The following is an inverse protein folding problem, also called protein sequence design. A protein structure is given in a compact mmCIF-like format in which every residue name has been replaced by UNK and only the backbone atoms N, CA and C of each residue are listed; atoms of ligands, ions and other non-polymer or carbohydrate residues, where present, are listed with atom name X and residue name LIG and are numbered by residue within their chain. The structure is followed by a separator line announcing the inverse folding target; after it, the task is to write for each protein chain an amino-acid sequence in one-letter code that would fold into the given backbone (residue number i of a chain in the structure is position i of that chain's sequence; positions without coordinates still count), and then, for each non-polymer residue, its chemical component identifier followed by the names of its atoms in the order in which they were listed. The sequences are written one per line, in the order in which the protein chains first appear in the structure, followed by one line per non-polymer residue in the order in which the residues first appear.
data_IF_270465485939
#
_entry.id   IF_270465485939
#
_cell.length_a   1.000
_cell.length_b   1.000
_cell.length_c   1.000
_cell.angle_alpha   90.00
_cell.angle_beta   90.00
_cell.angle_gamma   90.00
#
_symmetry.space_group_name_H-M   'P 1'
#
loop_
_entity.id
_entity.type
_entity.pdbx_description
1 polymer ?
#
# COMPACT_ATOMS: atom_id res chain seq x y z
N UNK A 1 6.31 -2.45 18.35
CA UNK A 1 6.10 -2.01 17.06
C UNK A 1 5.59 -0.92 16.43
N UNK A 2 5.95 -0.23 15.82
CA UNK A 2 4.65 0.52 15.47
C UNK A 2 4.17 0.61 14.27
N UNK A 3 2.38 0.38 13.83
CA UNK A 3 1.90 0.17 13.14
C UNK A 3 1.52 0.84 12.58
N UNK A 4 1.50 1.40 11.74
CA UNK A 4 0.93 1.96 10.73
C UNK A 4 -0.89 2.24 10.74
N UNK A 5 -1.69 3.35 10.56
CA UNK A 5 -2.99 2.97 10.26
C UNK A 5 -3.19 4.22 9.45
N UNK A 6 -4.83 3.86 8.92
CA UNK A 6 -5.17 4.97 8.11
C UNK A 6 -5.31 6.63 8.41
N UNK A 7 -5.67 6.43 9.95
CA UNK A 7 -5.43 7.48 10.47
C UNK A 7 -4.18 8.38 10.55
N UNK A 8 -3.10 7.43 10.50
CA UNK A 8 -1.81 8.24 10.52
C UNK A 8 -1.38 8.64 9.23
N UNK A 9 -1.96 7.75 8.33
CA UNK A 9 -1.56 8.03 6.40
C UNK A 9 -2.40 9.34 6.37
N UNK A 10 -3.84 9.77 6.68
CA UNK A 10 -4.99 11.03 6.53
C UNK A 10 -4.15 11.75 7.03
N UNK A 11 -3.53 11.66 8.49
CA UNK A 11 -3.09 13.02 8.74
C UNK A 11 -1.65 13.87 8.46
N UNK A 12 -1.36 12.65 7.90
CA UNK A 12 0.03 12.89 7.33
C UNK A 12 -0.18 13.78 6.08
N UNK A 13 -0.86 12.91 5.04
CA UNK A 13 -1.28 13.37 3.94
C UNK A 13 -1.82 15.18 4.18
N UNK A 14 -3.17 15.16 5.15
CA UNK A 14 -3.47 16.20 5.24
C UNK A 14 -2.27 17.48 6.09
N UNK A 15 -1.79 17.20 5.98
CA UNK A 15 -0.03 18.07 6.44
C UNK A 15 0.44 18.74 4.91
N UNK A 16 0.07 18.10 3.89
CA UNK A 16 0.36 18.94 2.58
C UNK A 16 0.15 19.97 2.48
N UNK A 17 0.97 21.12 1.61
CA UNK A 17 0.16 21.72 1.06
C UNK A 17 -1.26 21.75 -0.05
N UNK A 18 -2.37 22.03 0.17
CA UNK A 18 -3.17 21.70 -0.43
C UNK A 18 -3.90 22.97 -1.41
N UNK A 19 -2.67 24.21 -1.90
CA UNK A 19 -2.45 25.01 -2.61
C UNK A 19 -1.58 24.45 -3.91
N UNK A 20 -0.74 23.51 -3.49
CA UNK A 20 0.43 22.99 -4.06
C UNK A 20 0.01 21.86 -5.11
N UNK A 21 0.35 21.33 -6.03
CA UNK A 21 -0.14 20.29 -6.73
C UNK A 21 1.51 19.50 -7.02
N UNK A 22 0.65 17.84 -7.01
CA UNK A 22 1.73 17.12 -6.70
C UNK A 22 1.63 16.03 -8.15
N UNK A 23 3.20 15.68 -8.47
CA UNK A 23 3.35 15.13 -9.07
C UNK A 23 3.36 13.46 -8.88
N UNK A 24 3.36 12.23 -10.01
CA UNK A 24 3.33 11.26 -10.16
C UNK A 24 4.57 10.67 -9.46
N UNK A 25 4.69 9.65 -8.83
CA UNK A 25 6.38 9.46 -9.27
C UNK A 25 7.35 8.49 -10.26
N UNK A 26 6.61 7.92 -11.23
CA UNK A 26 6.68 7.66 -12.72
C UNK A 26 7.08 9.10 -13.71
N UNK A 27 8.27 9.58 -13.75
CA UNK A 27 9.03 10.59 -14.29
C UNK A 27 7.97 10.84 -15.89
N UNK A 28 7.63 9.82 -16.94
CA UNK A 28 6.46 9.74 -17.61
C UNK A 28 5.30 10.21 -17.55
N UNK A 29 4.64 9.85 -16.09
CA UNK A 29 3.50 10.28 -15.93
C UNK A 29 3.22 12.00 -15.92
N UNK A 30 2.52 12.78 -16.56
CA UNK A 30 2.67 13.93 -16.73
C UNK A 30 1.94 14.87 -15.82
N UNK A 31 0.71 13.56 -15.34
CA UNK A 31 -0.32 14.05 -14.23
C UNK A 31 -0.34 15.13 -13.43
N UNK A 32 -1.06 15.62 -12.83
CA UNK A 32 -0.60 16.81 -11.48
C UNK A 32 -1.63 16.10 -10.93
N UNK A 33 -1.50 16.25 -9.47
CA UNK A 33 -2.94 16.01 -8.74
C UNK A 33 -2.77 16.83 -7.60
N UNK A 34 -3.96 17.13 -7.41
CA UNK A 34 -4.26 18.66 -6.24
C UNK A 34 -5.47 17.56 -4.91
N UNK A 35 -5.10 18.41 -3.82
CA UNK A 35 -6.01 17.94 -3.03
C UNK A 35 -6.99 18.98 -2.78
N UNK A 36 -8.43 18.51 -2.62
CA UNK A 36 -9.42 19.03 -2.41
C UNK A 36 -9.66 19.52 -1.26
N UNK A 37 -9.90 18.22 -0.54
CA UNK A 37 -10.64 17.96 0.70
C UNK A 37 -9.55 16.59 1.32
N UNK A 38 -9.03 16.57 3.00
CA UNK A 38 -9.13 15.36 3.78
C UNK A 38 -10.12 15.45 4.82
N UNK A 39 -11.04 14.40 5.13
CA UNK A 39 -11.64 13.56 5.55
C UNK A 39 -11.40 13.53 7.00
N UNK A 40 -11.08 13.77 7.86
CA UNK A 40 -10.68 13.10 8.99
C UNK A 40 -11.51 12.37 9.91
N UNK A 41 -10.82 10.93 10.47
CA UNK A 41 -9.68 10.62 10.65
C UNK A 41 -8.87 9.79 9.56
N UNK A 42 -9.52 8.79 8.95
CA UNK A 42 -9.88 8.05 7.93
C UNK A 42 -10.07 8.02 7.01
N UNK A 43 -10.12 9.39 6.29
CA UNK A 43 -10.91 9.86 4.75
C UNK A 43 -12.14 9.91 4.88
N UNK A 44 -12.48 9.50 3.49
CA UNK A 44 -12.12 9.68 2.32
C UNK A 44 -10.99 11.28 1.63
N UNK A 45 -10.56 10.79 1.27
CA UNK A 45 -9.34 11.99 0.98
C UNK A 45 -9.88 12.42 -0.68
N UNK A 46 -10.49 13.73 -0.76
CA UNK A 46 -11.09 14.29 -1.92
C UNK A 46 -9.77 15.03 -2.91
N UNK A 47 -10.32 14.50 -4.18
CA UNK A 47 -8.52 14.65 -4.95
C UNK A 47 -9.57 15.03 -6.38
N UNK A 48 -8.41 16.33 -7.22
CA UNK A 48 -8.66 16.35 -8.66
C UNK A 48 -7.15 15.79 -9.45
N UNK A 49 -7.57 15.52 -10.42
CA UNK A 49 -6.05 14.86 -11.20
C UNK A 49 -6.36 15.30 -12.92
N UNK A 50 -5.49 15.80 -13.51
CA UNK A 50 -5.32 16.52 -15.00
C UNK A 50 -4.44 16.06 -15.24
N UNK A 51 -3.88 16.10 -16.68
CA UNK A 51 -2.80 16.21 -17.77
C UNK A 51 -2.35 17.27 -18.44
N UNK A 52 -1.29 18.22 -18.11
CA UNK A 52 -1.78 19.44 -18.99
C UNK A 52 -1.37 19.08 -20.35
N UNK A 53 -0.03 17.58 -20.66
CA UNK A 53 0.46 17.55 -21.73
C UNK A 53 -0.99 17.19 -22.43
N UNK A 54 -1.78 17.28 -22.23
CA UNK A 54 -2.96 16.71 -23.52
C UNK A 54 -4.06 17.94 -22.87
N UNK A 55 -3.70 19.04 -22.64
CA UNK A 55 -4.53 20.27 -22.53
C UNK A 55 -5.47 20.54 -21.50
N UNK A 56 -5.48 19.59 -20.33
CA UNK A 56 -6.09 19.59 -19.18
C UNK A 56 -6.01 20.59 -18.25
N UNK A 57 -7.15 20.87 -17.79
CA UNK A 57 -6.99 22.20 -16.45
C UNK A 57 -8.17 21.37 -15.31
N UNK A 58 -7.35 21.81 -14.14
CA UNK A 58 -8.08 21.44 -12.60
C UNK A 58 -9.47 21.68 -12.76
N UNK A 59 -9.70 22.94 -13.28
CA UNK A 59 -11.35 23.24 -13.58
C UNK A 59 -12.11 22.22 -14.28
N UNK A 60 -11.99 22.05 -14.97
CA UNK A 60 -12.26 20.84 -16.69
C UNK A 60 -12.33 19.33 -15.53
N UNK A 61 -11.82 18.73 -14.31
CA UNK A 61 -12.16 17.65 -14.53
C UNK A 61 -12.88 17.61 -12.96
N UNK A 62 -13.48 16.58 -12.77
CA UNK A 62 -14.35 15.89 -11.49
C UNK A 62 -13.16 15.52 -10.28
N UNK A 63 -13.96 15.99 -8.88
CA UNK A 63 -13.39 15.65 -7.76
C UNK A 63 -13.45 14.25 -7.70
N UNK A 64 -12.70 13.11 -7.38
CA UNK A 64 -12.61 12.10 -7.33
C UNK A 64 -12.21 11.34 -5.72
N UNK A 65 -12.56 10.10 -5.59
CA UNK A 65 -12.19 10.09 -3.60
C UNK A 65 -11.16 9.28 -3.56
N UNK A 66 -10.10 9.22 -3.13
CA UNK A 66 -9.59 7.97 -2.28
C UNK A 66 -10.03 7.38 -0.97
N UNK A 67 -10.98 6.01 -0.88
CA UNK A 67 -11.92 5.95 -0.53
C UNK A 67 -11.18 5.10 0.53
N UNK A 68 -11.96 5.39 2.15
CA UNK A 68 -11.28 5.05 3.21
C UNK A 68 -11.13 3.42 3.52
N UNK A 69 -11.33 2.21 2.70
CA UNK A 69 -11.04 0.97 2.33
C UNK A 69 -9.49 1.41 1.49
N UNK A 70 -9.77 1.69 0.71
CA UNK A 70 -8.24 1.61 -0.01
C UNK A 70 -7.11 2.13 0.85
N UNK A 71 -7.27 3.23 1.68
CA UNK A 71 -5.94 3.83 3.07
C UNK A 71 -5.93 2.80 4.02
N UNK A 72 -7.20 1.82 3.90
CA UNK A 72 -6.86 0.99 5.16
C UNK A 72 -6.04 -0.01 4.20
N UNK A 73 -6.54 -1.01 3.55
CA UNK A 73 -5.81 -1.85 2.36
C UNK A 73 -4.20 -1.13 2.37
N UNK A 74 -3.63 0.05 2.55
CA UNK A 74 -2.52 0.19 1.92
C UNK A 74 -1.96 0.30 3.43
N UNK A 75 -2.43 1.10 4.82
CA UNK A 75 -2.05 0.71 5.82
C UNK A 75 -1.60 -0.30 6.79
N UNK A 76 -2.49 -1.28 6.37
CA UNK A 76 -2.34 -2.41 6.57
C UNK A 76 -1.06 -3.79 6.14
N UNK A 77 -0.52 -2.99 4.77
CA UNK A 77 0.41 -3.56 4.44
C UNK A 77 1.52 -3.18 4.80
N UNK A 78 1.98 -1.88 5.32
CA UNK A 78 2.90 -1.66 5.88
C UNK A 78 3.71 -2.00 7.03
N UNK A 79 5.25 -2.94 6.85
CA UNK A 79 5.80 -2.90 8.08
C UNK A 79 6.71 -1.79 7.65
N UNK A 80 7.22 -1.13 8.90
CA UNK A 80 8.35 -0.38 9.33
C UNK A 80 9.56 -0.92 7.86
N UNK A 81 10.25 -0.41 7.26
CA UNK A 81 11.65 -0.76 6.41
C UNK A 81 11.16 -1.49 5.47
N UNK A 82 9.62 -1.77 5.62
CA UNK A 82 9.82 -2.77 4.46
C UNK A 82 9.27 -2.07 3.10
N UNK A 83 9.39 -2.55 1.99
CA UNK A 83 9.05 -2.08 0.70
C UNK A 83 7.70 -2.83 0.43
N UNK A 84 6.76 -1.93 -0.05
CA UNK A 84 5.77 -2.47 -0.44
C UNK A 84 5.39 -1.86 -1.78
N UNK A 85 4.93 -2.66 -2.69
CA UNK A 85 3.92 -2.68 -4.16
C UNK A 85 2.93 -2.46 -4.39
N UNK A 86 2.36 -1.34 -4.97
CA UNK A 86 0.88 -0.84 -4.28
C UNK A 86 0.04 -1.73 -5.18
N UNK A 87 0.76 -1.87 -6.47
CA UNK A 87 -0.04 -2.82 -7.57
C UNK A 87 -0.22 -4.03 -6.92
N UNK A 88 0.68 -5.02 -6.28
CA UNK A 88 0.56 -6.04 -5.79
C UNK A 88 -0.53 -6.19 -4.40
N UNK A 89 -0.51 -5.19 -3.55
CA UNK A 89 -1.16 -4.77 -2.54
C UNK A 89 -2.63 -4.49 -3.11
N UNK A 90 -2.94 -4.15 -4.07
CA UNK A 90 -4.44 -3.97 -4.17
C UNK A 90 -4.93 -4.64 -5.68
N UNK A 91 -4.04 -5.35 -5.85
CA UNK A 91 -4.36 -6.73 -6.93
C UNK A 91 -4.66 -6.00 -8.45
N UNK A 92 -4.18 -5.01 -8.58
CA UNK A 92 -4.61 -3.94 -9.82
C UNK A 92 -5.52 -2.79 -10.00
N UNK A 93 -6.36 -3.18 -8.15
CA UNK A 93 -7.92 -2.34 -8.29
C UNK A 93 -7.25 -0.93 -7.85
N UNK A 94 -8.47 -0.24 -7.93
CA UNK A 94 -8.83 1.02 -7.74
C UNK A 94 -7.81 1.98 -8.66
N UNK A 95 -9.06 3.28 -9.18
CA UNK A 95 -8.25 4.23 -10.39
C UNK A 95 -7.94 5.40 -9.62
N UNK A 96 -7.44 5.88 -8.10
CA UNK A 96 -6.66 6.36 -7.36
C UNK A 96 -5.65 5.82 -6.67
N UNK A 97 -5.04 4.44 -7.23
CA UNK A 97 -4.03 3.74 -6.37
C UNK A 97 -2.85 4.69 -6.43
N UNK A 98 -2.31 5.13 -7.37
CA UNK A 98 -1.34 5.70 -7.99
C UNK A 98 -1.15 7.75 -7.41
N UNK A 99 -2.37 7.48 -7.07
CA UNK A 99 -2.72 9.00 -6.23
C UNK A 99 -2.16 8.96 -4.74
N UNK A 100 -2.96 7.86 -4.19
CA UNK A 100 -2.44 7.70 -2.69
C UNK A 100 -1.19 7.51 -2.44
N UNK A 101 -0.57 6.44 -3.89
CA UNK A 101 1.04 6.11 -3.86
C UNK A 101 2.12 7.51 -4.12
N UNK A 102 1.94 8.60 -4.63
CA UNK A 102 2.29 9.71 -4.57
C UNK A 102 2.46 10.77 -3.89
N UNK A 103 0.80 10.68 -3.19
CA UNK A 103 0.83 11.43 -2.27
C UNK A 103 1.63 11.08 -0.87
N UNK A 104 1.61 10.18 -0.65
CA UNK A 104 2.27 9.41 0.32
C UNK A 104 3.72 9.80 -0.06
N UNK A 105 4.00 9.51 -0.70
CA UNK A 105 5.43 9.50 -1.17
C UNK A 105 6.10 11.12 -0.95
N UNK A 106 5.29 12.35 -1.23
CA UNK A 106 5.56 13.89 -0.61
C UNK A 106 5.07 13.75 1.21
N UNK A 107 5.10 13.00 1.92
CA UNK A 107 5.12 13.05 3.18
C UNK A 107 6.45 12.33 3.34
N UNK A 108 6.75 12.81 5.02
CA UNK A 108 8.15 12.72 5.65
C UNK A 108 8.23 11.59 5.96
N UNK A 109 7.56 10.72 5.84
CA UNK A 109 8.07 8.81 6.30
C UNK A 109 7.89 7.92 5.34
N UNK A 110 7.81 8.89 3.97
CA UNK A 110 7.13 7.22 3.19
C UNK A 110 8.46 7.91 1.82
N UNK A 111 9.30 6.78 1.95
CA UNK A 111 10.58 6.90 0.61
C UNK A 111 10.05 5.79 -0.19
N UNK A 112 10.42 6.72 -1.22
CA UNK A 112 10.51 5.18 -2.82
C UNK A 112 11.68 4.78 -3.12
N UNK A 113 11.86 3.46 -3.62
CA UNK A 113 12.98 2.71 -3.96
C UNK A 113 12.68 1.84 -4.85
N UNK A 114 13.76 1.04 -5.77
CA UNK A 114 13.49 -0.24 -6.73
C UNK A 114 14.45 -1.54 -5.73
N UNK A 115 13.72 -2.19 -5.07
CA UNK A 115 14.29 -3.29 -4.31
C UNK A 115 15.28 -4.25 -5.45
N UNK A 116 15.69 -5.02 -5.47
CA UNK A 116 16.46 -6.41 -6.59
C UNK A 116 15.00 -7.36 -6.38
N UNK A 117 15.74 -7.68 -7.85
CA UNK A 117 14.34 -8.97 -7.98
C UNK A 117 15.76 -10.24 -8.61
N UNK A 118 15.23 -11.34 -7.74
CA UNK A 118 15.83 -12.89 -8.34
C UNK A 118 14.53 -13.11 -9.76
N UNK A 119 15.75 -13.15 -10.31
CA UNK A 119 14.71 -14.36 -11.78
C UNK A 119 15.88 -15.01 -12.10
N UNK A 120 15.00 -16.48 -11.88
CA UNK A 120 15.43 -17.80 -12.29
C UNK A 120 15.58 -17.94 -13.61
N UNK A 121 16.80 -17.74 -14.54
CA UNK A 121 16.55 -18.67 -15.48
C UNK A 121 17.44 -20.06 -16.49
N UNK A 122 16.82 -20.94 -16.62
CA UNK A 122 17.25 -22.33 -16.70
C UNK A 122 18.28 -22.92 -15.28
N UNK A 123 17.04 -22.35 -14.46
CA UNK A 123 17.79 -23.15 -12.97
C UNK A 123 19.07 -21.97 -12.26
N UNK A 124 19.45 -20.65 -12.78
CA UNK A 124 20.44 -20.20 -12.16
C UNK A 124 19.96 -18.59 -11.78
N UNK A 125 20.26 -18.68 -10.61
CA UNK A 125 19.18 -16.90 -10.15
C UNK A 125 19.98 -15.72 -10.84
N UNK A 126 19.62 -14.77 -11.00
CA UNK A 126 20.07 -13.45 -11.27
C UNK A 126 19.09 -12.48 -10.79
N UNK A 127 20.08 -11.41 -9.99
CA UNK A 127 19.88 -10.56 -9.63
C UNK A 127 19.54 -9.06 -10.39
N UNK A 128 18.46 -9.02 -11.14
CA UNK A 128 18.00 -7.73 -11.54
C UNK A 128 17.27 -6.40 -11.00
N UNK A 129 17.45 -5.00 -11.57
CA UNK A 129 16.91 -4.07 -11.13
C UNK A 129 14.87 -4.43 -10.99
N UNK A 130 14.60 -4.26 -9.57
CA UNK A 130 13.62 -4.53 -9.84
C UNK A 130 11.90 -3.29 -9.66
N UNK A 131 10.96 -3.44 -9.55
CA UNK A 131 9.84 -2.37 -10.12
C UNK A 131 9.89 -1.46 -8.81
N UNK A 132 9.33 -0.38 -8.58
CA UNK A 132 8.77 0.68 -7.76
C UNK A 132 8.03 0.09 -6.75
N UNK A 133 9.00 0.19 -5.30
CA UNK A 133 8.22 0.03 -4.16
C UNK A 133 8.04 1.43 -2.81
N UNK A 134 7.51 1.54 -2.05
CA UNK A 134 6.82 2.47 -1.72
C UNK A 134 7.63 1.95 0.15
N UNK A 135 8.25 2.60 0.79
CA UNK A 135 8.30 2.02 2.44
C UNK A 135 8.29 3.01 3.01
N UNK A 136 7.73 2.91 4.16
CA UNK A 136 7.61 3.95 5.43
C UNK A 136 8.31 3.47 6.47
N UNK A 137 9.56 4.73 6.81
CA UNK A 137 10.81 4.75 6.99
C UNK A 137 10.30 5.64 8.23
N UNK A 138 9.72 5.53 9.17
CA UNK A 138 9.53 6.32 10.28
C UNK A 138 10.55 7.18 11.31
N UNK A 139 11.73 6.41 11.32
CA UNK A 139 12.94 7.76 12.22
C UNK A 139 13.12 7.79 10.98
N UNK A 140 13.57 7.87 9.84
CA UNK A 140 14.31 8.78 8.81
C UNK A 140 13.70 9.45 7.79
N UNK A 141 12.55 10.14 8.43
CA UNK A 141 11.57 11.36 7.24
C UNK A 141 12.53 12.62 6.71
N UNK A 142 12.06 12.54 5.84
CA UNK A 142 12.36 13.58 4.40
C UNK A 142 11.67 15.01 4.58
N UNK A 143 12.11 16.00 3.98
CA UNK A 143 11.39 17.16 3.93
C UNK A 143 9.59 17.13 3.20
N UNK A 144 9.27 17.30 3.93
CA UNK A 144 7.29 17.47 3.79
C UNK A 144 7.34 17.93 2.19
N UNK A 145 6.24 17.58 1.54
CA UNK A 145 6.28 18.15 0.05
C UNK A 145 7.43 17.85 -1.06
N UNK A 146 8.39 16.78 -0.66
CA UNK A 146 9.04 16.45 -1.45
C UNK A 146 9.45 15.19 -1.53
N UNK A 147 9.71 14.57 -2.49
CA UNK A 147 10.01 13.17 -2.51
C UNK A 147 11.21 12.79 -2.49
N UNK A 148 11.45 11.62 -1.79
CA UNK A 148 13.42 11.20 -1.76
C UNK A 148 12.67 9.44 -2.33
N UNK A 149 13.85 9.12 -3.17
CA UNK A 149 14.31 7.75 -3.36
C UNK A 149 15.79 7.38 -2.23
N UNK A 150 15.24 6.26 -1.95
CA UNK A 150 16.00 5.49 -1.07
C UNK A 150 16.82 4.18 -1.51
N UNK A 151 17.90 3.74 -1.53
CA UNK A 151 18.57 2.84 -1.62
C UNK A 151 18.23 1.92 -0.61
N UNK A 152 18.41 0.75 -1.52
CA UNK A 152 18.09 -0.51 -0.51
C UNK A 152 18.75 -1.90 -1.05
N UNK A 153 19.41 -2.35 0.23
CA UNK A 153 19.79 -3.93 -0.58
C UNK A 153 18.98 -5.34 -0.65
N UNK A 154 17.07 -5.34 0.05
CA UNK A 154 16.55 -5.73 -0.12
C UNK A 154 16.39 -6.24 -1.80
N UNK A 155 16.10 -7.82 -1.84
CA UNK A 155 15.71 -8.59 -3.07
C UNK A 155 14.65 -9.39 -2.75
N UNK A 156 13.79 -8.82 -3.38
CA UNK A 156 12.36 -9.43 -3.78
C UNK A 156 12.58 -11.20 -4.36
N UNK A 157 11.99 -12.43 -3.95
CA UNK A 157 11.96 -13.80 -5.16
C UNK A 157 10.55 -13.08 -5.17
N UNK A 158 10.49 -13.55 -6.68
CA UNK A 158 8.67 -13.14 -7.39
C UNK A 158 8.23 -14.80 -7.41
N UNK A 159 8.80 -15.89 -7.15
CA UNK A 159 8.09 -16.90 -6.99
C UNK A 159 7.08 -16.83 -5.56
N UNK A 160 5.95 -17.26 -6.44
CA UNK A 160 4.56 -17.03 -5.45
C UNK A 160 4.46 -17.48 -4.42
N UNK A 161 4.99 -17.12 -3.11
CA UNK A 161 4.28 -17.17 -2.27
C UNK A 161 2.91 -18.60 -2.11
N UNK A 162 2.94 -19.44 -1.41
CA UNK A 162 1.67 -20.60 -1.38
C UNK A 162 0.86 -19.67 -1.30
N UNK A 163 0.14 -20.21 -2.32
CA UNK A 163 -1.64 -19.91 -2.09
C UNK A 163 -2.08 -20.73 -0.63
N UNK A 164 -2.34 -19.60 -0.05
CA UNK A 164 -3.07 -20.33 0.67
C UNK A 164 -4.90 -20.03 0.91
N UNK A 165 -4.81 -21.94 0.28
CA UNK A 165 -6.93 -22.15 0.14
C UNK A 165 -6.76 -22.08 1.33
N UNK A 166 -8.00 -20.79 1.47
CA UNK A 166 -8.75 -21.09 2.24
C UNK A 166 -10.21 -21.56 2.45
N UNK A 167 -10.58 -22.82 2.47
CA UNK A 167 -11.96 -23.35 2.02
C UNK A 167 -12.60 -22.71 3.29
N UNK A 168 -14.10 -22.16 2.23
CA UNK A 168 -14.78 -21.11 2.62
C UNK A 168 -15.07 -22.15 3.67
N UNK A 169 -15.08 -21.21 5.24
CA UNK A 169 -16.08 -21.63 6.17
C UNK A 169 -17.38 -21.41 6.78
N UNK A 170 -18.02 -22.44 5.85
CA UNK A 170 -19.74 -22.84 5.69
C UNK A 170 -19.79 -23.30 7.15
N UNK A 171 -19.76 -23.27 7.78
CA UNK A 171 -20.32 -24.03 9.31
C UNK A 171 -21.51 -24.78 8.24
N UNK A 172 -20.91 -26.12 8.41
CA UNK A 172 -22.69 -27.03 8.36
C UNK A 172 -23.52 -26.73 9.73
N UNK A 173 -24.94 -26.11 9.01
CA UNK A 173 -26.15 -25.89 9.82
C UNK A 173 -26.44 -26.95 10.58
N UNK A 174 -25.48 -28.52 10.53
CA UNK A 174 -25.84 -29.50 11.61
C UNK A 174 -25.06 -29.73 12.61
N UNK A 175 -24.24 -29.05 13.04
CA UNK A 175 -23.36 -29.06 14.11
C UNK A 175 -24.20 -28.78 15.59
N UNK A 176 -25.35 -29.37 15.71
CA UNK A 176 -25.90 -29.31 16.81
C UNK A 176 -25.41 -30.57 17.37
N UNK A 177 -24.43 -30.66 18.57
CA UNK A 177 -23.87 -31.38 19.71
C UNK A 177 -23.47 -32.68 19.04
N UNK A 178 -22.05 -32.77 19.09
CA UNK A 178 -21.47 -33.63 19.32
C UNK A 178 -20.16 -32.48 19.99
N UNK A 179 -19.58 -33.49 20.94
CA UNK A 179 -18.27 -32.62 22.18
C UNK A 179 -17.32 -32.83 21.34
N UNK A 180 -16.52 -31.86 20.58
CA UNK A 180 -15.74 -31.73 19.83
C UNK A 180 -14.80 -31.91 21.00
N UNK A 181 -13.51 -32.73 20.49
CA UNK A 181 -12.97 -33.83 20.95
C UNK A 181 -11.55 -32.41 21.11
N UNK A 182 -11.12 -32.07 22.87
CA UNK A 182 -10.52 -30.68 23.16
C UNK A 182 -8.96 -31.25 22.72
N UNK A 183 -8.75 -32.26 21.87
CA UNK A 183 -7.41 -32.17 21.42
C UNK A 183 -7.36 -31.66 19.77
N UNK A 184 -8.60 -31.40 19.31
CA UNK A 184 -8.88 -30.88 18.06
C UNK A 184 -9.30 -29.09 18.53
N UNK A 185 -9.49 -28.71 19.35
CA UNK A 185 -9.64 -27.46 19.58
C UNK A 185 -8.42 -27.00 20.12
N UNK A 186 -7.48 -27.99 20.64
CA UNK A 186 -6.66 -27.54 21.02
C UNK A 186 -5.45 -27.56 19.92
N UNK A 187 -5.36 -27.79 19.18
CA UNK A 187 -4.94 -28.39 18.00
C UNK A 187 -5.30 -27.00 17.05
N UNK A 188 -6.25 -26.48 17.05
CA UNK A 188 -6.96 -25.15 16.35
C UNK A 188 -6.32 -24.00 16.80
N UNK A 189 -6.40 -23.91 18.20
CA UNK A 189 -6.24 -23.11 19.08
C UNK A 189 -4.31 -22.48 18.66
N UNK A 190 -3.77 -23.85 18.63
CA UNK A 190 -2.39 -23.75 18.03
C UNK A 190 -1.91 -23.13 16.98
N UNK A 191 -2.96 -23.62 16.02
CA UNK A 191 -2.79 -22.94 14.25
C UNK A 191 -3.09 -21.74 14.57
N UNK A 192 -4.12 -21.02 14.80
CA UNK A 192 -4.36 -19.76 15.24
C UNK A 192 -3.50 -18.79 15.99
N UNK A 193 -2.62 -19.28 16.52
CA UNK A 193 -1.63 -18.34 17.51
C UNK A 193 -0.43 -18.58 16.43
N UNK A 194 0.06 -19.49 16.19
CA UNK A 194 0.72 -19.84 14.62
C UNK A 194 0.81 -19.10 13.48
N UNK A 195 -0.24 -18.56 12.88
CA UNK A 195 -0.74 -18.00 12.04
C UNK A 195 -1.07 -16.20 12.25
N UNK A 196 -0.19 -15.95 13.80
CA UNK A 196 -0.86 -14.40 14.13
C UNK A 196 0.82 -14.12 14.36
N UNK A 197 1.72 -14.95 14.20
CA UNK A 197 3.59 -14.71 14.51
C UNK A 197 3.91 -14.88 13.42
#
# INVERSE_FOLDING_TARGET
MQKLTASNIVASINQLDKKATYNYLNPKNKGLIEIVEVEMPEGPIRIRRWDPSKGETSQSKKVEPISSELIWRIANAFTANQPINFDRVLGGSYNTRSVLEALLAHTPQFQFCYPGRIETTGGNPTIKKGHKHLMWTPENPHKQGVVKETKTDIVLSEVPSLEAFYDSLVLPSDLKSQNLDINIQRRHAQIQVALYF
#
